data_IF_654200726379
#
_entry.id   IF_654200726379
#
_cell.length_a   1.000
_cell.length_b   1.000
_cell.length_c   1.000
_cell.angle_alpha   90.00
_cell.angle_beta   90.00
_cell.angle_gamma   90.00
#
_symmetry.space_group_name_H-M   'P 1'
#
loop_
_entity.id
_entity.type
_entity.pdbx_description
1 polymer ?
#
# COMPACT_ATOMS: atom_id res chain seq x y z
N UNK A 1 -16.69 8.49 10.75
CA UNK A 1 -17.87 8.13 9.61
C UNK A 1 -17.40 7.05 8.82
N UNK A 2 -17.57 5.91 10.15
CA UNK A 2 -16.96 4.53 9.43
C UNK A 2 -17.47 3.26 10.68
N UNK A 3 -18.99 3.28 10.25
CA UNK A 3 -19.51 2.32 10.91
C UNK A 3 -18.42 0.29 10.69
N UNK A 4 -18.34 0.51 9.41
CA UNK A 4 -17.46 -0.75 9.36
C UNK A 4 -15.80 -0.81 10.17
N UNK A 5 -15.14 0.70 9.79
CA UNK A 5 -13.80 0.80 10.81
C UNK A 5 -14.54 0.59 12.23
N UNK A 6 -15.17 1.05 12.74
CA UNK A 6 -15.57 1.10 14.48
C UNK A 6 -15.90 -0.39 14.87
N UNK A 7 -16.06 -1.03 13.95
CA UNK A 7 -17.05 -2.54 14.02
C UNK A 7 -15.77 -3.76 14.40
N UNK A 8 -16.01 -4.14 15.72
CA UNK A 8 -14.78 -5.05 16.08
C UNK A 8 -15.17 -6.60 14.95
N UNK A 9 -13.36 -6.64 14.81
CA UNK A 9 -12.85 -7.55 13.61
C UNK A 9 -13.52 -7.34 12.25
N UNK A 10 -13.38 -5.82 12.00
CA UNK A 10 -14.49 -5.38 10.93
C UNK A 10 -15.93 -6.51 10.44
N UNK A 11 -16.62 -6.73 11.74
CA UNK A 11 -18.04 -7.47 11.39
C UNK A 11 -19.13 -6.29 11.35
N UNK A 12 -20.05 -6.18 10.98
CA UNK A 12 -20.93 -5.26 10.58
C UNK A 12 -22.30 -6.41 10.71
N UNK A 13 -23.44 -5.67 11.68
CA UNK A 13 -24.80 -6.17 12.02
C UNK A 13 -25.40 -5.13 10.50
N UNK A 14 -26.16 -5.13 9.79
CA UNK A 14 -26.64 -4.74 8.79
C UNK A 14 -28.02 -3.76 9.53
N UNK A 15 -28.53 -5.11 10.91
CA UNK A 15 -29.96 -4.18 11.15
C UNK A 15 -29.33 -3.22 12.38
N UNK A 16 -28.27 -3.68 12.74
CA UNK A 16 -27.76 -2.17 14.02
C UNK A 16 -27.37 -1.43 13.20
N UNK A 17 -26.65 -1.10 11.89
CA UNK A 17 -26.13 -0.49 10.67
C UNK A 17 -27.04 0.47 10.27
N UNK A 18 -28.64 -0.24 10.05
CA UNK A 18 -29.58 0.62 9.81
C UNK A 18 -30.23 1.30 10.70
N UNK A 19 -30.30 1.20 12.14
CA UNK A 19 -30.73 1.46 13.54
C UNK A 19 -29.97 3.09 13.48
N UNK A 20 -28.46 2.54 13.77
CA UNK A 20 -27.49 3.58 13.84
C UNK A 20 -27.52 4.86 12.38
N UNK A 21 -27.87 4.18 11.47
CA UNK A 21 -27.41 5.16 9.88
C UNK A 21 -29.18 6.15 10.15
N UNK A 22 -29.95 5.52 10.66
CA UNK A 22 -31.44 6.07 10.70
C UNK A 22 -32.47 5.77 9.42
N UNK A 23 -32.09 4.57 9.03
CA UNK A 23 -32.85 4.39 7.78
C UNK A 23 -33.56 3.41 7.92
N UNK A 24 -34.99 3.54 8.00
CA UNK A 24 -36.36 3.21 8.01
C UNK A 24 -36.27 2.17 6.41
N UNK A 25 -35.81 2.14 5.82
CA UNK A 25 -36.05 0.72 4.57
C UNK A 25 -34.41 0.26 4.23
N UNK A 26 -34.68 -0.94 4.73
CA UNK A 26 -33.29 -1.58 4.33
C UNK A 26 -32.89 -2.03 2.59
N UNK A 27 -33.55 -1.15 1.91
CA UNK A 27 -33.24 -1.53 0.21
C UNK A 27 -31.86 -0.71 0.10
N UNK A 28 -31.72 0.50 0.47
CA UNK A 28 -30.46 1.31 -0.25
C UNK A 28 -29.23 0.31 0.26
N UNK A 29 -29.09 0.15 1.94
CA UNK A 29 -28.09 -1.31 2.88
C UNK A 29 -27.62 -1.93 1.60
N UNK A 30 -28.67 -2.86 0.82
CA UNK A 30 -27.98 -3.61 -0.47
C UNK A 30 -27.62 -3.23 -1.53
N UNK A 31 -27.87 -2.19 -1.89
CA UNK A 31 -27.89 -1.33 -3.26
C UNK A 31 -26.06 -1.30 -2.85
N UNK A 32 -25.52 -0.50 -1.31
CA UNK A 32 -24.25 -0.24 -1.11
C UNK A 32 -23.51 -1.75 -0.93
N UNK A 33 -24.06 -2.49 -0.26
CA UNK A 33 -23.46 -3.91 0.51
C UNK A 33 -23.68 -4.58 -1.09
N UNK A 34 -23.84 -4.88 -2.20
CA UNK A 34 -23.62 -5.69 -3.45
C UNK A 34 -22.61 -5.28 -4.37
N UNK A 35 -22.25 -3.45 -4.29
CA UNK A 35 -21.61 -3.04 -5.04
C UNK A 35 -20.41 -3.52 -4.05
N UNK A 36 -20.15 -3.29 -3.14
CA UNK A 36 -18.92 -3.29 -2.18
C UNK A 36 -18.75 -5.06 -1.84
N UNK A 37 -19.48 -5.48 -2.01
CA UNK A 37 -19.51 -6.76 -2.32
C UNK A 37 -18.74 -7.67 -3.84
N UNK A 38 -19.27 -7.05 -5.17
CA UNK A 38 -18.59 -6.78 -6.14
C UNK A 38 -17.77 -6.37 -6.48
N UNK A 39 -16.95 -5.03 -5.88
CA UNK A 39 -15.99 -4.92 -5.96
C UNK A 39 -14.78 -5.56 -5.05
N UNK A 40 -15.31 -6.78 -3.65
CA UNK A 40 -14.46 -7.39 -3.00
C UNK A 40 -14.31 -7.07 -1.84
N UNK A 41 -14.48 -5.81 -1.13
CA UNK A 41 -14.11 -5.33 -0.13
C UNK A 41 -14.83 -6.21 1.03
N UNK A 42 -16.04 -6.31 0.59
CA UNK A 42 -16.58 -7.30 2.00
C UNK A 42 -17.49 -8.27 1.38
N UNK A 43 -17.66 -8.93 2.65
CA UNK A 43 -18.33 -10.68 2.19
C UNK A 43 -19.35 -10.97 3.36
N UNK A 44 -19.88 -11.65 2.40
CA UNK A 44 -21.40 -12.34 3.61
C UNK A 44 -20.93 -13.48 4.59
N UNK A 45 -20.89 -13.20 5.89
CA UNK A 45 -20.94 -14.55 6.68
C UNK A 45 -21.69 -14.89 6.69
N UNK A 46 -23.14 -14.29 7.48
CA UNK A 46 -24.21 -14.70 8.20
C UNK A 46 -25.44 -13.97 7.09
N UNK A 47 -26.50 -14.48 7.69
CA UNK A 47 -28.00 -13.42 7.41
C UNK A 47 -27.83 -12.13 8.33
N UNK A 48 -28.09 -11.19 7.33
CA UNK A 48 -27.68 -9.54 7.80
C UNK A 48 -26.34 -9.55 8.72
N UNK A 49 -25.17 -10.40 8.27
CA UNK A 49 -23.86 -9.83 8.60
C UNK A 49 -22.81 -9.80 7.40
N UNK A 50 -21.83 -8.62 7.50
CA UNK A 50 -21.27 -8.52 6.64
C UNK A 50 -19.62 -8.38 7.30
N UNK A 51 -18.06 -8.75 6.77
CA UNK A 51 -17.26 -9.02 7.09
C UNK A 51 -16.24 -7.80 6.42
N UNK A 52 -15.78 -6.85 6.62
CA UNK A 52 -14.74 -6.21 5.76
C UNK A 52 -13.30 -6.47 5.35
N UNK A 53 -13.32 -6.77 4.52
CA UNK A 53 -11.91 -7.92 4.07
C UNK A 53 -10.75 -7.06 4.51
N UNK A 54 -10.47 -5.88 4.40
CA UNK A 54 -9.64 -5.02 4.93
C UNK A 54 -9.67 -5.07 6.51
N UNK A 55 -10.44 -5.28 7.06
CA UNK A 55 -10.13 -5.11 8.60
C UNK A 55 -8.68 -6.34 9.01
N UNK A 56 -8.83 -7.41 8.58
CA UNK A 56 -7.81 -8.36 9.02
C UNK A 56 -6.52 -8.37 8.01
N UNK A 57 -6.12 -7.34 7.53
CA UNK A 57 -4.75 -7.09 6.68
C UNK A 57 -4.22 -6.76 7.91
N UNK A 58 -3.09 -7.34 8.58
CA UNK A 58 -2.71 -8.22 9.47
C UNK A 58 -2.02 -6.19 9.64
N UNK A 59 -1.95 -5.64 10.81
CA UNK A 59 -1.80 -4.15 10.39
C UNK A 59 0.13 -4.20 11.24
N UNK A 60 0.20 -5.24 11.61
CA UNK A 60 1.72 -5.80 11.49
C UNK A 60 2.29 -6.33 10.52
N UNK A 61 1.78 -6.99 9.66
CA UNK A 61 2.70 -7.37 8.52
C UNK A 61 2.77 -5.94 7.36
N UNK A 62 1.56 -5.29 7.68
CA UNK A 62 1.65 -4.01 6.52
C UNK A 62 2.54 -3.19 6.98
N UNK A 63 2.75 -2.64 8.13
CA UNK A 63 3.44 -2.03 9.36
C UNK A 63 5.08 -2.00 9.14
N UNK A 64 5.02 -3.91 8.95
CA UNK A 64 6.68 -4.61 8.94
C UNK A 64 6.57 -4.32 6.98
N UNK A 65 5.83 -4.58 6.24
CA UNK A 65 6.17 -4.05 4.89
C UNK A 65 6.61 -2.43 4.34
N UNK A 66 5.88 -1.86 5.35
CA UNK A 66 6.16 -0.30 5.11
C UNK A 66 7.86 -0.06 5.54
N UNK A 67 8.17 -0.80 7.10
CA UNK A 67 9.58 -0.94 7.25
C UNK A 67 10.48 -1.30 6.03
N UNK A 68 10.06 -2.86 5.78
CA UNK A 68 11.29 -3.23 4.35
C UNK A 68 10.89 -2.09 3.83
N UNK A 69 10.15 -1.50 2.90
CA UNK A 69 9.90 -0.82 1.86
C UNK A 69 11.33 0.52 2.26
N UNK A 70 11.04 1.57 3.23
CA UNK A 70 11.54 2.54 3.85
C UNK A 70 12.95 1.97 3.73
N UNK A 71 13.70 0.90 3.80
CA UNK A 71 14.86 0.16 4.16
C UNK A 71 15.63 -0.06 3.06
N UNK A 72 14.64 -0.83 2.02
CA UNK A 72 14.89 -0.61 0.68
C UNK A 72 15.24 0.46 -0.29
N UNK A 73 14.28 1.67 0.07
CA UNK A 73 14.28 3.02 -0.67
C UNK A 73 15.98 3.28 0.08
N UNK A 74 16.09 2.88 0.98
CA UNK A 74 17.33 3.51 1.67
C UNK A 74 18.44 3.42 0.84
N UNK A 75 18.68 2.03 0.95
CA UNK A 75 18.92 1.07 0.22
C UNK A 75 19.83 1.47 -1.23
N UNK A 76 18.47 1.70 -2.08
CA UNK A 76 18.72 2.22 -3.71
C UNK A 76 19.04 3.97 -3.63
N UNK A 77 19.13 4.67 -3.01
CA UNK A 77 19.34 5.91 -3.06
C UNK A 77 21.19 5.82 -2.73
N UNK A 78 21.57 4.75 -1.74
CA UNK A 78 22.80 4.83 -1.48
C UNK A 78 23.75 3.94 -2.35
N UNK A 79 23.09 3.23 -3.41
CA UNK A 79 23.71 2.40 -4.51
C UNK A 79 23.77 3.78 -5.58
N UNK A 80 22.28 4.23 -5.92
CA UNK A 80 22.28 5.45 -7.12
C UNK A 80 23.67 6.83 -6.44
N UNK A 81 23.46 7.21 -4.88
CA UNK A 81 24.76 7.71 -4.96
C UNK A 81 26.20 7.51 -4.89
N UNK A 82 26.44 6.30 -4.81
CA UNK A 82 27.93 5.43 -5.17
C UNK A 82 27.99 5.47 -6.87
N UNK A 83 26.89 5.20 -7.89
CA UNK A 83 27.10 5.10 -8.99
C UNK A 83 27.30 6.43 -9.79
N UNK A 84 26.58 7.88 -8.89
CA UNK A 84 27.01 8.87 -9.51
C UNK A 84 28.64 9.60 -9.48
N UNK A 85 28.82 9.31 -7.77
CA UNK A 85 30.19 9.41 -7.62
C UNK A 85 31.28 8.84 -8.51
N UNK A 86 30.80 7.41 -8.46
CA UNK A 86 31.96 6.64 -10.06
C UNK A 86 31.84 7.43 -10.99
N UNK A 87 30.68 7.44 -11.79
CA UNK A 87 30.85 8.03 -12.96
C UNK A 87 31.42 9.78 -12.81
N UNK A 88 31.14 10.14 -12.26
CA UNK A 88 31.74 11.56 -11.89
C UNK A 88 33.26 11.24 -11.78
N UNK A 89 33.96 10.86 -11.25
CA UNK A 89 35.36 9.76 -11.06
C UNK A 89 35.63 9.58 -12.06
N UNK A 90 35.40 8.66 -12.94
CA UNK A 90 35.83 8.42 -14.47
C UNK A 90 35.74 9.55 -15.42
N UNK A 91 34.53 10.52 -15.72
CA UNK A 91 34.57 11.66 -16.38
C UNK A 91 35.87 12.69 -16.01
N UNK A 92 35.92 12.88 -14.74
CA UNK A 92 37.36 13.44 -14.48
C UNK A 92 38.61 12.94 -15.11
N UNK A 93 38.51 11.79 -14.35
CA UNK A 93 40.15 10.97 -15.03
C UNK A 93 40.28 10.83 -16.49
N UNK A 94 39.33 10.63 -17.41
CA UNK A 94 38.98 10.98 -18.90
C UNK A 94 39.31 12.38 -19.41
N UNK A 95 39.12 13.24 -18.69
CA UNK A 95 38.79 14.95 -18.71
C UNK A 95 40.84 15.15 -18.52
N UNK A 96 41.30 14.64 -17.87
CA UNK A 96 42.91 14.72 -17.76
C UNK A 96 43.89 14.62 -18.88
N UNK A 97 44.39 15.70 -19.75
CA UNK A 97 45.18 15.66 -20.28
C UNK A 97 46.17 14.47 -20.41
N UNK A 98 46.96 14.35 -19.25
CA UNK A 98 47.36 13.35 -19.34
C UNK A 98 46.81 11.97 -19.88
N UNK A 99 45.75 11.65 -19.12
CA UNK A 99 45.18 10.19 -19.56
C UNK A 99 44.77 10.04 -21.07
N UNK A 100 44.66 11.09 -21.71
CA UNK A 100 44.48 11.67 -23.52
C UNK A 100 45.78 10.40 -24.32
N UNK A 101 47.24 10.20 -23.48
CA UNK A 101 48.33 9.73 -24.03
C UNK A 101 48.43 8.03 -23.87
N UNK A 102 47.57 7.22 -23.58
CA UNK A 102 47.43 5.83 -23.20
C UNK A 102 45.84 5.94 -23.68
N UNK A 103 45.44 5.62 -24.67
CA UNK A 103 44.25 5.24 -25.29
C UNK A 103 43.78 4.14 -24.57
N UNK A 104 42.99 3.41 -24.13
CA UNK A 104 42.69 2.05 -23.49
C UNK A 104 42.91 1.58 -25.13
N UNK A 105 43.58 0.56 -25.22
CA UNK A 105 43.53 -0.27 -26.44
C UNK A 105 42.59 -1.62 -26.37
N UNK A 106 41.45 -1.57 -27.49
CA UNK A 106 40.42 -2.75 -26.91
C UNK A 106 41.06 -4.14 -27.30
#
# INVERSE_FOLDING_TARGET
MTLLQEAKDGILDLNEAAEALGVRQKRRIYDITNVLEGVGLIEKRRMSTIQWKGADQNQEQVELLKAEFSELEAKERELDQQQACLQEWFKNANADPKNSRYPLAG
#
